data_IF_474642685495
#
_entry.id   IF_474642685495
#
_cell.length_a   1.000
_cell.length_b   1.000
_cell.length_c   1.000
_cell.angle_alpha   90.00
_cell.angle_beta   90.00
_cell.angle_gamma   90.00
#
_symmetry.space_group_name_H-M   'P 1'
#
loop_
_entity.id
_entity.type
_entity.pdbx_description
1 polymer ?
#
# COMPACT_ATOMS: atom_id res chain seq x y z
N UNK A 1 3.25 -3.14 -5.98
CA UNK A 1 3.28 -4.35 -6.37
C UNK A 1 4.28 -5.13 -7.50
N UNK A 2 5.32 -3.87 -7.47
CA UNK A 2 5.98 -5.00 -8.40
C UNK A 2 7.37 -6.40 -7.86
N UNK A 3 7.89 -6.36 -6.65
CA UNK A 3 8.00 -7.19 -5.88
C UNK A 3 8.14 -8.67 -5.96
N UNK A 4 6.96 -8.87 -6.37
CA UNK A 4 6.47 -10.33 -6.52
C UNK A 4 6.48 -10.68 -8.28
N UNK A 5 6.91 -9.95 -9.35
CA UNK A 5 6.93 -9.82 -10.39
C UNK A 5 8.51 -9.75 -11.00
N UNK A 6 9.49 -9.38 -9.96
CA UNK A 6 10.99 -9.05 -10.44
C UNK A 6 11.80 -10.30 -9.82
N UNK A 7 11.04 -11.06 -9.27
CA UNK A 7 12.18 -12.93 -9.53
C UNK A 7 11.83 -13.42 -10.53
N UNK A 8 10.64 -12.91 -11.29
CA UNK A 8 10.14 -14.16 -12.71
C UNK A 8 10.85 -13.12 -13.72
N UNK A 9 11.31 -11.75 -13.31
CA UNK A 9 11.63 -11.09 -14.56
C UNK A 9 12.87 -11.24 -14.69
N UNK A 10 13.43 -10.95 -13.44
CA UNK A 10 15.14 -11.71 -13.56
C UNK A 10 15.86 -12.65 -13.89
N UNK A 11 14.98 -14.23 -13.41
CA UNK A 11 15.27 -15.55 -14.10
C UNK A 11 14.86 -15.50 -15.76
N UNK A 12 13.92 -14.64 -16.24
CA UNK A 12 13.67 -14.50 -17.71
C UNK A 12 14.89 -13.90 -18.62
N UNK A 13 15.95 -13.14 -17.66
CA UNK A 13 17.28 -12.61 -18.75
C UNK A 13 18.12 -13.60 -18.49
N UNK A 14 17.92 -14.11 -17.38
CA UNK A 14 19.08 -15.25 -16.83
C UNK A 14 19.23 -15.89 -16.01
N UNK A 15 18.90 -17.49 -15.72
CA UNK A 15 18.89 -18.03 -14.25
C UNK A 15 20.25 -17.89 -13.64
N UNK A 16 21.16 -17.48 -13.92
CA UNK A 16 22.63 -17.54 -13.45
C UNK A 16 22.16 -15.92 -12.44
N UNK A 17 21.51 -15.00 -13.30
CA UNK A 17 21.46 -13.63 -12.51
C UNK A 17 21.16 -13.54 -10.79
N UNK A 18 19.29 -14.60 -10.75
CA UNK A 18 19.26 -14.60 -9.38
C UNK A 18 20.18 -15.20 -8.95
N UNK A 19 20.97 -16.92 -8.80
CA UNK A 19 21.69 -17.55 -8.05
C UNK A 19 22.73 -15.72 -7.71
N UNK A 20 23.41 -15.15 -8.39
CA UNK A 20 24.04 -14.22 -7.83
C UNK A 20 23.41 -12.87 -6.92
N UNK A 21 22.04 -13.23 -7.15
CA UNK A 21 21.13 -12.17 -5.94
C UNK A 21 21.16 -12.84 -4.96
N UNK A 22 20.93 -14.30 -5.04
CA UNK A 22 20.75 -15.50 -3.48
C UNK A 22 21.77 -15.94 -2.97
N UNK A 23 22.32 -15.97 -4.05
CA UNK A 23 23.83 -16.41 -3.11
C UNK A 23 24.86 -15.53 -2.40
N UNK A 24 24.90 -14.16 -3.25
CA UNK A 24 25.91 -13.53 -3.62
C UNK A 24 27.14 -13.42 -4.25
N UNK A 25 27.95 -12.44 -4.54
CA UNK A 25 29.24 -12.31 -4.98
C UNK A 25 30.39 -12.08 -3.92
N UNK A 26 31.29 -12.32 -3.61
CA UNK A 26 32.39 -11.60 -2.86
C UNK A 26 33.42 -11.38 -4.03
N UNK A 27 33.94 -10.33 -4.28
CA UNK A 27 35.24 -10.00 -4.87
C UNK A 27 36.70 -10.61 -4.12
N UNK A 28 37.15 -11.19 -5.32
CA UNK A 28 38.25 -11.79 -5.09
C UNK A 28 39.42 -10.82 -4.52
N UNK A 29 40.37 -11.51 -3.34
CA UNK A 29 41.28 -9.98 -3.07
C UNK A 29 42.30 -9.65 -4.10
N UNK A 30 42.44 -10.58 -5.18
CA UNK A 30 43.72 -10.21 -5.82
C UNK A 30 43.23 -9.64 -7.31
N UNK A 31 44.12 -8.98 -7.69
CA UNK A 31 44.00 -8.38 -8.88
C UNK A 31 43.45 -8.82 -9.88
N UNK A 32 42.35 -8.37 -10.57
CA UNK A 32 42.08 -8.94 -11.50
C UNK A 32 42.58 -9.65 -13.28
N UNK A 33 43.37 -9.30 -13.19
CA UNK A 33 44.43 -10.18 -14.00
C UNK A 33 44.61 -11.62 -13.85
N UNK A 34 44.70 -11.71 -12.61
CA UNK A 34 44.63 -13.08 -11.93
C UNK A 34 43.41 -13.87 -11.50
N UNK A 35 42.45 -13.38 -11.64
CA UNK A 35 41.15 -14.41 -11.94
C UNK A 35 41.20 -15.23 -12.76
N UNK A 36 40.80 -16.39 -12.41
CA UNK A 36 40.20 -17.42 -13.15
C UNK A 36 39.02 -17.47 -13.80
N UNK A 37 38.63 -18.48 -14.67
CA UNK A 37 37.72 -18.14 -15.97
C UNK A 37 36.05 -18.26 -14.75
N UNK A 38 36.19 -18.60 -13.77
CA UNK A 38 35.35 -18.77 -12.84
C UNK A 38 35.03 -17.85 -12.44
N UNK A 39 35.69 -17.25 -11.67
CA UNK A 39 35.88 -15.88 -10.89
C UNK A 39 35.34 -14.59 -11.78
N UNK A 40 35.82 -14.55 -12.78
CA UNK A 40 35.21 -13.26 -14.55
C UNK A 40 33.95 -13.80 -14.49
N UNK A 41 33.42 -15.23 -14.70
CA UNK A 41 32.30 -15.41 -14.58
C UNK A 41 31.26 -14.81 -14.29
N UNK A 42 31.59 -15.11 -12.51
CA UNK A 42 30.63 -14.66 -11.12
C UNK A 42 30.60 -13.13 -10.95
N UNK A 43 32.13 -12.50 -11.91
CA UNK A 43 32.08 -10.93 -11.21
C UNK A 43 30.67 -10.59 -12.95
N UNK A 44 30.93 -11.18 -14.00
CA UNK A 44 30.48 -10.58 -14.74
C UNK A 44 28.57 -10.98 -14.55
N UNK A 45 28.32 -11.98 -13.84
CA UNK A 45 26.62 -12.34 -13.67
C UNK A 45 26.75 -11.52 -12.62
N UNK A 46 27.08 -11.16 -11.20
CA UNK A 46 26.67 -10.10 -10.63
C UNK A 46 26.48 -8.77 -11.47
N UNK A 47 27.38 -8.58 -12.24
CA UNK A 47 27.20 -7.10 -13.22
C UNK A 47 25.90 -6.99 -14.01
N UNK A 48 25.92 -8.46 -14.35
CA UNK A 48 24.36 -7.98 -15.05
C UNK A 48 23.36 -8.26 -13.95
N UNK A 49 23.21 -8.92 -12.97
CA UNK A 49 22.24 -8.64 -12.11
C UNK A 49 22.15 -7.30 -11.34
N UNK A 50 22.88 -6.40 -11.03
CA UNK A 50 23.01 -5.45 -10.48
C UNK A 50 22.17 -4.32 -11.76
N UNK A 51 22.99 -3.95 -13.07
CA UNK A 51 22.34 -3.80 -13.64
C UNK A 51 20.88 -3.74 -14.12
N UNK A 52 20.16 -5.47 -14.17
CA UNK A 52 18.85 -5.52 -14.51
C UNK A 52 18.39 -5.11 -13.18
N UNK A 53 18.56 -4.95 -12.42
CA UNK A 53 17.92 -4.19 -10.77
C UNK A 53 18.30 -2.45 -11.01
N UNK A 54 18.82 -1.93 -11.11
CA UNK A 54 19.19 -0.47 -11.85
C UNK A 54 18.51 0.05 -12.69
N UNK A 55 18.37 -0.86 -13.95
CA UNK A 55 16.92 -0.70 -14.73
C UNK A 55 15.77 -0.57 -14.43
N UNK A 56 15.36 -1.53 -13.64
CA UNK A 56 13.94 -2.07 -13.28
C UNK A 56 13.39 -1.16 -11.92
N UNK A 57 14.03 -0.17 -11.19
CA UNK A 57 13.88 0.84 -10.05
C UNK A 57 13.47 2.20 -10.60
N UNK A 58 12.89 2.56 -9.28
CA UNK A 58 12.83 3.97 -9.67
C UNK A 58 14.07 4.84 -9.33
N UNK A 59 13.72 6.04 -9.57
CA UNK A 59 15.34 7.34 -9.90
C UNK A 59 15.28 7.34 -8.07
N UNK A 60 14.76 7.41 -7.27
CA UNK A 60 14.58 7.42 -5.88
C UNK A 60 14.98 6.36 -5.24
N UNK A 61 14.94 4.99 -5.78
CA UNK A 61 15.32 3.42 -5.07
C UNK A 61 16.50 3.44 -5.77
N UNK A 62 17.11 3.66 -7.32
CA UNK A 62 18.25 3.90 -7.61
C UNK A 62 19.69 4.57 -6.61
N UNK A 63 18.51 5.65 -6.42
CA UNK A 63 20.07 6.45 -5.71
C UNK A 63 20.13 5.85 -4.26
N UNK A 64 19.31 5.19 -3.76
CA UNK A 64 19.21 4.42 -2.56
C UNK A 64 20.29 3.45 -2.56
N UNK A 65 20.55 2.77 -4.12
CA UNK A 65 21.04 1.50 -4.25
C UNK A 65 22.62 1.87 -4.86
N UNK A 66 22.20 2.72 -5.67
CA UNK A 66 23.68 3.22 -6.81
C UNK A 66 24.81 3.02 -6.37
N UNK A 67 25.19 3.30 -4.47
CA UNK A 67 26.29 2.86 -3.84
C UNK A 67 26.66 1.56 -3.69
N UNK A 68 26.00 0.22 -3.67
CA UNK A 68 26.24 -1.01 -3.33
C UNK A 68 27.48 -1.54 -4.76
N UNK A 69 28.04 -2.73 -4.28
CA UNK A 69 29.33 -3.63 -5.33
C UNK A 69 28.28 -4.77 -5.56
N UNK A 70 27.38 -5.17 -5.00
CA UNK A 70 26.90 -6.37 -5.56
C UNK A 70 25.38 -6.41 -5.57
N UNK A 71 25.04 -7.18 -6.20
CA UNK A 71 23.34 -7.59 -6.85
C UNK A 71 22.49 -7.97 -5.11
N UNK A 72 23.37 -8.63 -4.61
CA UNK A 72 22.76 -9.28 -3.03
C UNK A 72 22.24 -8.17 -2.39
N UNK A 73 23.30 -6.88 -2.41
CA UNK A 73 23.01 -5.80 -1.30
C UNK A 73 22.05 -4.74 -1.65
N UNK A 74 22.21 -4.54 -3.41
CA UNK A 74 21.31 -3.99 -3.63
C UNK A 74 19.94 -4.43 -3.72
N UNK A 75 19.64 -5.77 -3.76
CA UNK A 75 18.08 -6.35 -3.12
C UNK A 75 17.96 -6.38 -1.86
N UNK A 76 18.62 -6.34 -0.97
CA UNK A 76 18.60 -6.64 0.49
C UNK A 76 18.02 -5.29 0.59
N UNK A 77 18.47 -4.22 0.19
CA UNK A 77 18.16 -2.70 0.83
C UNK A 77 16.91 -2.48 0.05
N UNK A 78 16.71 -2.97 -0.98
CA UNK A 78 15.46 -2.85 -1.56
C UNK A 78 14.15 -3.56 -1.05
N UNK A 79 14.12 -4.92 -0.50
CA UNK A 79 13.82 -5.67 -0.06
C UNK A 79 13.40 -4.83 1.22
N UNK A 80 14.06 -4.72 2.10
CA UNK A 80 13.79 -4.02 3.50
C UNK A 80 13.16 -2.64 3.33
N UNK A 81 13.27 -1.95 2.71
CA UNK A 81 12.91 -0.99 2.31
C UNK A 81 11.44 -1.23 2.11
N UNK A 82 10.98 -2.08 0.81
CA UNK A 82 9.99 -2.38 0.79
C UNK A 82 8.80 -2.88 1.98
N UNK A 83 9.52 -3.78 2.43
CA UNK A 83 8.75 -4.44 3.78
C UNK A 83 8.18 -3.52 4.71
N UNK A 84 9.33 -2.43 5.53
CA UNK A 84 9.08 -1.11 5.84
C UNK A 84 8.03 -0.71 5.56
N UNK A 85 7.91 -0.25 3.66
CA UNK A 85 6.58 0.39 3.38
C UNK A 85 5.34 -0.40 3.95
N UNK A 86 5.45 -1.79 3.27
CA UNK A 86 4.17 -2.70 3.54
C UNK A 86 4.09 -2.46 5.02
N UNK A 87 4.84 -2.25 6.11
CA UNK A 87 4.22 -2.13 7.41
C UNK A 87 3.97 -1.07 8.07
N UNK A 88 4.33 -0.10 7.48
CA UNK A 88 3.78 1.43 7.82
C UNK A 88 2.39 1.39 7.13
N UNK A 89 1.90 0.64 6.04
CA UNK A 89 0.65 0.90 5.40
C UNK A 89 -0.60 -0.01 6.03
N UNK A 90 0.36 -1.34 6.31
CA UNK A 90 -0.83 -2.05 7.05
C UNK A 90 -1.28 -1.56 8.50
N UNK A 91 -0.29 -0.86 9.27
CA UNK A 91 -0.46 -0.38 10.59
C UNK A 91 -1.51 0.59 10.20
N UNK A 92 -1.26 1.85 9.34
CA UNK A 92 -1.99 2.95 9.10
C UNK A 92 -3.18 2.48 8.30
N UNK A 93 -3.41 1.46 7.71
CA UNK A 93 -4.95 1.10 7.22
C UNK A 93 -6.07 0.61 8.36
N UNK A 94 -4.98 -0.32 9.90
CA UNK A 94 -5.42 -0.24 10.72
C UNK A 94 -6.28 0.30 11.55
N UNK A 95 -5.23 1.44 11.80
CA UNK A 95 -5.70 2.45 12.81
C UNK A 95 -6.82 3.05 12.43
N UNK A 96 -6.74 3.29 10.82
CA UNK A 96 -8.09 3.97 10.21
C UNK A 96 -9.16 3.25 10.08
N UNK A 97 -9.21 1.55 10.05
CA UNK A 97 -10.01 0.77 10.43
C UNK A 97 -11.07 0.81 11.93
N UNK A 98 -9.96 0.81 12.75
CA UNK A 98 -10.74 1.09 13.97
C UNK A 98 -11.16 2.96 14.37
N UNK A 99 -10.61 3.81 13.65
CA UNK A 99 -11.30 4.93 13.42
C UNK A 99 -12.59 5.00 12.52
N UNK A 100 -12.99 4.51 11.18
CA UNK A 100 -14.02 3.92 10.80
C UNK A 100 -14.98 3.47 11.75
N UNK A 101 -14.63 2.07 12.58
CA UNK A 101 -15.55 1.42 13.51
C UNK A 101 -16.09 2.27 14.12
N UNK A 102 -15.52 3.10 15.12
CA UNK A 102 -15.13 3.93 16.14
C UNK A 102 -16.23 5.40 16.02
N UNK A 103 -15.89 5.91 14.78
CA UNK A 103 -16.50 7.26 14.74
C UNK A 103 -18.17 7.31 14.74
N UNK A 104 -18.62 7.67 15.84
CA UNK A 104 -20.32 8.33 16.09
C UNK A 104 -20.13 9.69 16.06
N UNK A 105 -21.26 10.15 15.93
CA UNK A 105 -22.09 11.35 16.01
C UNK A 105 -21.88 11.60 17.80
N UNK A 106 -21.01 12.91 18.18
CA UNK A 106 -21.53 13.43 19.57
C UNK A 106 -22.72 14.18 19.48
N UNK A 107 -22.86 14.35 20.92
CA UNK A 107 -24.47 14.87 21.36
C UNK A 107 -24.23 16.45 21.05
N UNK A 108 -23.08 17.18 21.04
CA UNK A 108 -23.28 18.94 20.36
C UNK A 108 -22.48 18.85 19.15
N UNK A 109 -22.20 17.77 18.26
CA UNK A 109 -22.07 17.86 16.94
C UNK A 109 -23.05 17.91 15.60
N UNK A 110 -22.84 19.12 15.20
CA UNK A 110 -23.60 19.01 13.92
C UNK A 110 -23.66 17.54 13.25
N UNK A 111 -24.56 17.35 12.21
CA UNK A 111 -24.31 15.80 10.88
C UNK A 111 -23.05 16.72 9.94
N UNK A 112 -22.98 17.79 9.80
CA UNK A 112 -22.21 17.77 8.66
C UNK A 112 -20.63 18.02 9.21
N UNK A 113 -20.46 18.22 10.45
CA UNK A 113 -19.03 18.11 11.33
C UNK A 113 -19.10 16.64 11.37
N UNK A 114 -20.11 15.91 11.63
CA UNK A 114 -19.86 14.19 11.65
C UNK A 114 -19.52 13.50 10.64
N UNK A 115 -19.94 13.62 9.30
CA UNK A 115 -19.69 13.47 7.78
C UNK A 115 -18.58 13.74 7.64
N UNK A 116 -18.02 14.98 7.71
CA UNK A 116 -16.77 15.61 7.28
C UNK A 116 -15.18 14.66 7.80
N UNK A 117 -15.46 14.10 9.20
CA UNK A 117 -14.89 13.05 10.00
C UNK A 117 -14.89 12.31 9.44
N UNK A 118 -15.75 11.44 9.24
CA UNK A 118 -16.20 10.21 8.45
C UNK A 118 -15.88 10.00 7.12
N UNK A 119 -16.14 11.17 5.97
CA UNK A 119 -14.96 11.16 5.23
C UNK A 119 -13.94 11.22 4.68
N UNK A 120 -13.33 11.98 5.99
CA UNK A 120 -12.06 12.08 5.72
C UNK A 120 -10.89 10.38 6.39
N UNK A 121 -11.95 9.88 6.94
CA UNK A 121 -11.77 8.80 7.16
C UNK A 121 -11.56 7.70 5.68
N UNK A 122 -12.45 7.81 5.10
CA UNK A 122 -12.78 7.41 3.64
C UNK A 122 -11.71 7.47 2.54
N UNK A 123 -12.10 8.61 2.74
CA UNK A 123 -10.62 9.42 1.51
C UNK A 123 -9.08 8.93 1.87
N UNK A 124 -8.71 8.95 3.57
CA UNK A 124 -7.44 8.26 3.75
C UNK A 124 -7.37 7.03 3.55
N UNK A 125 -8.10 5.79 4.00
CA UNK A 125 -8.40 4.62 3.20
C UNK A 125 -8.15 4.74 1.65
N UNK A 126 -9.01 5.00 1.36
CA UNK A 126 -8.70 5.06 -0.50
C UNK A 126 -7.52 5.44 -0.87
N UNK A 127 -7.03 6.72 -0.68
CA UNK A 127 -5.39 7.24 -0.56
C UNK A 127 -4.15 5.94 -0.54
N UNK A 128 -4.77 5.12 0.58
CA UNK A 128 -3.49 3.89 0.95
C UNK A 128 -4.43 2.77 0.17
N UNK A 129 -4.66 2.93 -0.67
CA UNK A 129 -5.38 1.89 -1.93
C UNK A 129 -6.44 0.93 -1.25
N UNK A 130 -7.24 1.34 -0.15
CA UNK A 130 -8.47 0.18 0.45
C UNK A 130 -9.44 1.35 0.28
N UNK A 131 -10.45 0.69 -0.57
CA UNK A 131 -11.96 1.14 -1.13
C UNK A 131 -12.86 0.70 -0.39
N UNK A 132 -13.47 1.34 0.73
CA UNK A 132 -14.81 1.46 1.61
C UNK A 132 -16.40 1.13 0.03
N UNK A 133 -16.65 0.08 -0.09
CA UNK A 133 -18.31 0.14 -0.56
C UNK A 133 -19.19 1.24 -0.13
N UNK A 134 -20.19 2.05 -1.12
CA UNK A 134 -20.92 2.88 -0.80
C UNK A 134 -21.72 2.38 0.43
N UNK A 135 -22.48 1.00 0.09
CA UNK A 135 -23.33 0.23 0.80
C UNK A 135 -22.89 0.47 2.46
N UNK A 136 -21.85 0.24 2.97
CA UNK A 136 -20.85 0.21 3.70
C UNK A 136 -20.66 1.14 4.68
N UNK A 137 -20.80 2.58 3.71
CA UNK A 137 -20.65 3.90 4.24
C UNK A 137 -21.82 4.75 4.70
N UNK A 138 -22.62 3.92 3.84
CA UNK A 138 -24.06 4.38 4.22
C UNK A 138 -24.58 3.67 5.17
N UNK A 139 -24.73 2.06 5.44
CA UNK A 139 -24.57 1.79 6.65
C UNK A 139 -23.92 2.53 8.15
N UNK A 140 -22.72 2.55 7.77
CA UNK A 140 -22.10 3.43 9.04
C UNK A 140 -22.20 4.51 8.77
N UNK A 141 -22.84 5.62 8.44
CA UNK A 141 -23.85 6.79 8.63
C UNK A 141 -24.88 6.48 9.29
N UNK A 142 -25.79 5.69 8.46
CA UNK A 142 -27.09 5.41 9.95
C UNK A 142 -27.27 4.75 11.54
N UNK A 143 -25.92 3.86 11.42
CA UNK A 143 -26.08 3.35 12.32
C UNK A 143 -25.15 4.76 13.47
N UNK A 144 -24.47 5.35 13.56
CA UNK A 144 -23.67 6.22 13.81
C UNK A 144 -24.49 7.39 14.36
N UNK A 145 -25.62 7.92 13.94
CA UNK A 145 -26.35 9.37 14.63
C UNK A 145 -26.94 8.99 15.69
N UNK A 146 -27.30 9.86 16.06
CA UNK A 146 -28.03 10.56 17.20
C UNK A 146 -29.50 9.77 17.22
N UNK A 147 -29.81 9.74 18.37
CA UNK A 147 -31.27 9.37 18.82
C UNK A 147 -32.61 10.26 18.16
N UNK A 148 -32.17 11.51 18.06
CA UNK A 148 -33.01 12.57 17.61
C UNK A 148 -33.16 11.97 15.50
N UNK A 149 -32.19 11.87 15.18
CA UNK A 149 -32.22 10.90 13.63
C UNK A 149 -32.98 9.92 13.71
N UNK A 150 -33.08 9.26 14.92
CA UNK A 150 -33.83 7.87 14.79
C UNK A 150 -35.40 7.63 13.27
N UNK A 151 -36.41 8.40 13.65
CA UNK A 151 -37.30 8.15 12.77
C UNK A 151 -36.74 8.53 11.57
N UNK A 152 -35.82 9.62 11.23
CA UNK A 152 -35.94 9.29 9.76
C UNK A 152 -35.08 7.96 9.20
N UNK A 153 -34.21 7.53 10.20
CA UNK A 153 -33.19 6.59 9.94
C UNK A 153 -34.29 5.19 9.61
N UNK A 154 -35.46 5.34 10.61
CA UNK A 154 -36.17 4.11 9.80
C UNK A 154 -36.79 4.05 9.35
N UNK A 155 -37.14 5.35 8.55
CA UNK A 155 -38.27 5.40 7.23
C UNK A 155 -37.34 5.38 6.22
N UNK A 156 -35.70 5.30 6.29
CA UNK A 156 -35.03 5.41 5.04
C UNK A 156 -34.79 3.74 5.20
N UNK A 157 -34.43 2.92 6.07
CA UNK A 157 -34.40 1.83 6.00
C UNK A 157 -35.39 0.69 5.65
N UNK A 158 -36.54 1.27 6.01
CA UNK A 158 -38.04 0.52 5.35
C UNK A 158 -38.40 0.92 3.93
N UNK A 159 -37.85 2.03 3.63
CA UNK A 159 -38.43 2.69 2.34
C UNK A 159 -37.73 1.99 1.05
N UNK A 160 -36.16 1.75 1.29
CA UNK A 160 -35.20 1.50 0.23
C UNK A 160 -33.87 0.16 0.74
N UNK A 161 -33.75 -0.33 -0.33
CA UNK A 161 -32.29 -1.35 -0.09
C UNK A 161 -31.15 -0.51 0.03
N UNK A 162 -30.73 -0.64 1.28
CA UNK A 162 -29.51 0.31 1.84
C UNK A 162 -28.31 0.11 0.49
N UNK A 163 -28.20 -0.88 -0.38
CA UNK A 163 -27.14 -1.51 -1.14
C UNK A 163 -27.31 -0.62 -2.42
N UNK A 164 -28.70 0.32 -2.68
CA UNK A 164 -29.04 1.21 -3.86
C UNK A 164 -28.57 2.55 -3.13
N UNK A 165 -28.32 3.13 -2.18
CA UNK A 165 -28.49 4.14 -1.82
C UNK A 165 -27.45 4.89 -2.03
N UNK A 166 -27.40 5.76 -2.71
CA UNK A 166 -26.22 6.97 -3.42
C UNK A 166 -26.07 7.99 -1.68
N UNK A 167 -24.80 7.67 -1.64
CA UNK A 167 -24.29 8.67 -0.40
C UNK A 167 -24.58 10.14 -0.38
N UNK A 168 -24.73 10.90 -1.73
CA UNK A 168 -24.93 12.04 -1.84
C UNK A 168 -26.20 12.62 -1.52
N UNK A 169 -27.47 11.75 -1.77
CA UNK A 169 -28.72 11.53 -1.61
C UNK A 169 -29.33 10.98 -0.27
N UNK A 170 -28.43 10.45 0.12
CA UNK A 170 -28.64 10.55 1.87
C UNK A 170 -27.94 11.41 3.10
N UNK A 171 -26.94 12.04 2.35
CA UNK A 171 -26.82 13.32 2.67
C UNK A 171 -27.30 14.22 2.85
N UNK A 172 -27.51 14.81 2.07
CA UNK A 172 -29.08 15.93 1.60
C UNK A 172 -29.85 15.22 2.49
N UNK A 173 -30.71 14.13 2.30
CA UNK A 173 -31.67 14.07 3.26
C UNK A 173 -31.23 14.60 4.50
N UNK A 174 -30.48 13.89 5.22
CA UNK A 174 -30.03 13.92 6.37
C UNK A 174 -29.56 15.65 7.09
N UNK A 175 -28.89 16.43 6.44
CA UNK A 175 -28.88 17.64 6.65
C UNK A 175 -29.94 18.14 6.35
N UNK A 176 -31.07 18.26 5.77
CA UNK A 176 -32.35 18.80 6.00
C UNK A 176 -33.73 18.48 6.88
N UNK A 177 -32.88 17.60 7.99
CA UNK A 177 -33.94 16.81 8.74
C UNK A 177 -33.48 17.28 10.03
N UNK A 178 -32.63 18.71 10.33
CA UNK A 178 -32.14 18.86 11.51
C UNK A 178 -33.05 20.54 11.87
#
# INVERSE_FOLDING_TARGET
MLFGKYPCFLCAIDETVWDSIENGWVRPTTAKSKWDKAALALANTNSKAINAIFYGVSIDEFHRISHVKTAKEAWTILETTYEGMKKVKDTKLQMLTTQFEEVKMSDDESFDSFYRRLNEIVIAKLNIGEKIEDANVVRKILRSLLENFRAKVTTIEESKDLDEIKIQKLVGSLQTYV
#
